data_IF_445989775080
#
_entry.id   IF_445989775080
#
_cell.length_a   1.000
_cell.length_b   1.000
_cell.length_c   1.000
_cell.angle_alpha   90.00
_cell.angle_beta   90.00
_cell.angle_gamma   90.00
#
_symmetry.space_group_name_H-M   'P 1'
#
loop_
_entity.id
_entity.type
_entity.pdbx_description
1 polymer ?
#
# COMPACT_ATOMS: atom_id res chain seq x y z
N UNK A 1 22.08 -48.01 -7.40
CA UNK A 1 21.81 -46.77 -8.22
C UNK A 1 20.35 -46.11 -7.94
N UNK A 2 20.25 -46.43 -6.08
CA UNK A 2 18.84 -46.21 -5.26
C UNK A 2 19.61 -44.58 -5.12
N UNK A 3 20.63 -44.61 -4.52
CA UNK A 3 21.38 -43.18 -3.56
C UNK A 3 21.93 -42.20 -4.69
N UNK A 4 21.60 -42.43 -5.93
CA UNK A 4 21.89 -41.38 -6.81
C UNK A 4 20.58 -40.81 -6.86
N UNK A 5 20.04 -41.55 -7.26
CA UNK A 5 18.42 -41.16 -7.86
C UNK A 5 18.10 -39.96 -6.11
N UNK A 6 17.95 -40.53 -5.00
CA UNK A 6 17.53 -40.19 -3.45
C UNK A 6 18.81 -38.51 -3.54
N UNK A 7 19.62 -38.54 -4.02
CA UNK A 7 20.46 -37.32 -3.80
C UNK A 7 20.49 -36.53 -4.96
N UNK A 8 19.96 -36.69 -6.38
CA UNK A 8 19.29 -35.89 -7.77
C UNK A 8 17.98 -34.94 -6.74
N UNK A 9 16.94 -36.44 -6.39
CA UNK A 9 15.42 -35.88 -6.07
C UNK A 9 15.82 -34.60 -4.75
N UNK A 10 16.88 -34.80 -3.91
CA UNK A 10 16.98 -33.63 -2.69
C UNK A 10 17.88 -32.54 -3.17
N UNK A 11 18.64 -32.25 -4.71
CA UNK A 11 19.05 -31.53 -5.45
C UNK A 11 18.62 -30.45 -5.75
N UNK A 12 17.08 -30.92 -6.58
CA UNK A 12 16.09 -31.10 -7.51
C UNK A 12 15.24 -29.64 -6.52
N UNK A 13 14.91 -30.86 -5.15
CA UNK A 13 14.45 -30.13 -3.91
C UNK A 13 14.80 -28.90 -3.55
N UNK A 14 16.10 -28.73 -3.39
CA UNK A 14 16.95 -27.24 -3.06
C UNK A 14 16.69 -26.26 -4.08
N UNK A 15 16.81 -26.80 -5.01
CA UNK A 15 16.71 -25.88 -6.38
C UNK A 15 15.45 -25.32 -6.39
N UNK A 16 14.29 -25.89 -6.18
CA UNK A 16 13.04 -25.49 -6.22
C UNK A 16 12.70 -24.54 -4.93
N UNK A 17 13.17 -25.01 -4.12
CA UNK A 17 12.69 -24.25 -3.10
C UNK A 17 13.99 -22.64 -2.49
N UNK A 18 14.94 -22.64 -3.59
CA UNK A 18 15.87 -21.18 -3.28
C UNK A 18 15.49 -20.78 -5.05
N UNK A 19 14.58 -21.24 -6.13
CA UNK A 19 14.09 -20.85 -7.01
C UNK A 19 13.01 -19.91 -6.88
N UNK A 20 12.20 -20.95 -5.92
CA UNK A 20 10.86 -20.12 -5.28
C UNK A 20 10.96 -18.88 -4.32
N UNK A 21 12.28 -19.22 -3.76
CA UNK A 21 12.64 -17.80 -2.38
C UNK A 21 13.39 -16.64 -3.68
N UNK A 22 14.17 -17.15 -4.62
CA UNK A 22 14.63 -15.70 -5.28
C UNK A 22 13.36 -15.18 -5.63
N UNK A 23 12.77 -15.48 -6.98
CA UNK A 23 11.21 -15.06 -7.41
C UNK A 23 10.58 -13.72 -6.61
N UNK A 24 10.31 -14.49 -5.10
CA UNK A 24 9.49 -13.66 -3.98
C UNK A 24 10.30 -12.35 -3.83
N UNK A 25 11.75 -12.30 -3.59
CA UNK A 25 12.75 -11.22 -3.50
C UNK A 25 12.70 -10.67 -4.26
N UNK A 26 13.47 -10.67 -5.24
CA UNK A 26 13.22 -9.61 -6.90
C UNK A 26 11.74 -8.93 -6.85
N UNK A 27 10.45 -9.31 -6.28
CA UNK A 27 9.41 -8.59 -6.30
C UNK A 27 9.52 -7.72 -5.32
N UNK A 28 9.73 -7.77 -3.88
CA UNK A 28 10.06 -7.27 -2.45
C UNK A 28 10.94 -6.23 -2.79
N UNK A 29 11.87 -6.05 -3.71
CA UNK A 29 13.31 -5.30 -3.70
C UNK A 29 12.72 -3.95 -5.14
N UNK A 30 12.08 -4.41 -5.82
CA UNK A 30 11.28 -3.33 -6.57
C UNK A 30 10.13 -2.16 -5.82
N UNK A 31 9.70 -3.02 -4.23
CA UNK A 31 8.20 -1.85 -3.80
C UNK A 31 9.14 -1.10 -2.76
N UNK A 32 10.77 -1.47 -2.61
CA UNK A 32 11.59 -0.87 -1.41
C UNK A 32 12.02 0.70 -1.86
N UNK A 33 11.38 1.20 -2.88
CA UNK A 33 11.80 2.50 -3.34
C UNK A 33 11.05 3.20 -2.95
N UNK A 34 9.54 3.51 -2.77
CA UNK A 34 8.34 4.63 -2.61
C UNK A 34 8.42 5.12 -1.25
N UNK A 35 8.88 4.28 0.05
CA UNK A 35 8.76 4.85 1.55
C UNK A 35 9.70 6.08 1.55
N UNK A 36 10.51 6.80 0.67
CA UNK A 36 11.14 8.19 1.02
C UNK A 36 11.06 8.98 0.86
N UNK A 37 9.41 9.33 0.59
CA UNK A 37 8.95 10.48 -0.46
C UNK A 37 7.50 11.12 0.86
N UNK A 38 6.81 10.62 1.59
CA UNK A 38 6.21 10.95 2.20
C UNK A 38 5.91 11.60 3.72
N UNK A 39 7.12 11.97 4.09
CA UNK A 39 6.75 12.44 5.76
C UNK A 39 7.43 13.96 5.39
N UNK A 40 7.41 15.21 4.52
CA UNK A 40 7.87 16.36 5.35
C UNK A 40 7.18 17.20 4.03
N UNK A 41 5.62 17.76 4.16
CA UNK A 41 5.26 18.57 3.65
C UNK A 41 3.85 18.47 4.21
N UNK A 42 3.97 18.80 5.46
CA UNK A 42 2.86 19.21 6.51
C UNK A 42 3.68 19.93 7.27
N UNK A 43 4.25 21.70 7.07
CA UNK A 43 4.07 22.63 7.64
C UNK A 43 3.86 23.72 6.47
N UNK A 44 2.69 24.63 6.68
CA UNK A 44 2.97 25.86 6.02
C UNK A 44 2.16 26.71 5.00
N UNK A 45 0.85 25.98 4.73
CA UNK A 45 0.67 27.04 3.50
C UNK A 45 -1.28 27.04 4.57
N UNK A 46 -1.18 27.49 5.33
CA UNK A 46 -2.20 28.67 5.80
C UNK A 46 -1.93 30.12 5.82
N UNK A 47 -2.68 30.79 4.85
CA UNK A 47 -3.02 32.21 4.87
C UNK A 47 -1.88 33.04 4.05
N UNK A 48 -0.99 32.76 3.05
CA UNK A 48 -0.15 33.38 2.29
C UNK A 48 -0.10 33.33 0.83
N UNK A 49 -1.11 32.53 0.56
CA UNK A 49 -0.40 32.06 -1.26
C UNK A 49 -1.44 31.70 -2.00
N UNK A 50 -3.05 31.92 -1.59
CA UNK A 50 -4.18 32.03 -1.93
C UNK A 50 -4.65 33.15 -2.63
N UNK A 51 -3.56 33.68 -3.07
CA UNK A 51 -4.43 35.41 -3.51
C UNK A 51 -3.23 35.92 -5.13
N UNK A 52 -1.97 34.90 -5.38
CA UNK A 52 -1.30 35.45 -6.44
C UNK A 52 -1.02 34.62 -7.53
N UNK A 53 -1.36 33.43 -7.82
CA UNK A 53 -1.15 32.30 -8.44
C UNK A 53 -2.22 31.36 -9.69
N UNK A 54 -3.34 31.57 -8.78
CA UNK A 54 -4.57 30.91 -9.72
C UNK A 54 -4.78 31.72 -10.71
N UNK A 55 -4.24 32.41 -11.82
CA UNK A 55 -4.63 33.32 -12.55
C UNK A 55 -4.84 32.96 -13.99
N UNK A 56 -4.32 31.58 -13.81
CA UNK A 56 -4.91 31.12 -15.10
C UNK A 56 -5.94 30.19 -15.48
N UNK A 57 -6.78 29.89 -14.36
CA UNK A 57 -7.94 29.02 -14.53
C UNK A 57 -8.77 30.12 -13.20
N UNK A 58 -8.75 30.97 -12.78
CA UNK A 58 -9.64 31.41 -11.82
C UNK A 58 -11.48 31.68 -12.16
N UNK A 59 -12.21 31.03 -11.77
CA UNK A 59 -13.34 30.84 -11.34
C UNK A 59 -14.61 29.65 -10.87
N UNK A 60 -15.65 29.58 -11.56
CA UNK A 60 -16.24 28.53 -10.99
C UNK A 60 -15.63 26.93 -11.70
N UNK A 61 -15.23 27.10 -12.90
CA UNK A 61 -14.84 25.86 -14.24
C UNK A 61 -13.49 25.66 -13.32
N UNK A 62 -12.24 26.08 -12.97
CA UNK A 62 -11.23 25.56 -12.05
C UNK A 62 -12.27 24.85 -11.02
N UNK A 63 -12.50 25.79 -9.72
CA UNK A 63 -13.21 24.93 -8.74
C UNK A 63 -13.54 23.44 -8.97
N UNK A 64 -14.56 23.40 -9.94
CA UNK A 64 -14.72 21.45 -10.32
C UNK A 64 -13.97 20.97 -10.77
N UNK A 65 -12.94 21.75 -11.72
CA UNK A 65 -11.75 21.10 -12.21
C UNK A 65 -10.80 20.14 -10.99
N UNK A 66 -10.50 20.90 -10.09
CA UNK A 66 -9.90 20.79 -8.68
C UNK A 66 -10.87 19.48 -7.96
N UNK A 67 -11.81 20.03 -7.82
CA UNK A 67 -12.83 18.74 -7.33
C UNK A 67 -12.56 17.07 -8.18
N UNK A 68 -12.61 17.40 -9.34
CA UNK A 68 -12.54 16.22 -10.34
C UNK A 68 -11.25 15.86 -9.90
N UNK A 69 -10.27 16.40 -9.35
CA UNK A 69 -8.62 16.24 -9.12
C UNK A 69 -8.89 15.10 -7.85
N UNK A 70 -9.45 16.14 -7.29
CA UNK A 70 -8.82 15.65 -6.17
C UNK A 70 -10.14 13.92 -5.66
N UNK A 71 -11.12 13.59 -6.28
CA UNK A 71 -11.88 12.75 -6.09
C UNK A 71 -11.27 11.69 -7.25
N UNK A 72 -10.27 12.01 -8.61
CA UNK A 72 -10.00 11.04 -9.19
C UNK A 72 -8.55 9.94 -8.36
N UNK A 73 -8.08 11.65 -7.83
CA UNK A 73 -6.46 11.55 -7.16
C UNK A 73 -7.08 10.26 -5.74
N UNK A 74 -7.50 10.93 -5.20
CA UNK A 74 -8.11 9.85 -3.90
C UNK A 74 -8.11 8.37 -4.14
N UNK A 75 -9.27 8.23 -5.20
CA UNK A 75 -10.37 6.87 -5.40
C UNK A 75 -8.74 6.28 -6.49
N UNK A 76 -8.15 6.93 -7.05
CA UNK A 76 -7.31 5.91 -7.32
C UNK A 76 -5.78 5.48 -6.32
N UNK A 77 -5.47 6.19 -5.49
CA UNK A 77 -4.61 5.83 -4.17
C UNK A 77 -5.34 4.93 -3.32
N UNK A 78 -6.69 4.72 -3.08
CA UNK A 78 -7.06 3.66 -2.68
C UNK A 78 -7.55 2.73 -3.10
N UNK A 79 -7.83 2.38 -4.70
CA UNK A 79 -7.67 1.47 -5.61
C UNK A 79 -6.48 0.45 -5.52
N UNK A 80 -5.02 1.75 -5.87
CA UNK A 80 -3.58 0.60 -5.55
C UNK A 80 -3.48 0.54 -4.51
N UNK A 81 -3.90 1.02 -2.95
CA UNK A 81 -3.50 0.41 -1.74
C UNK A 81 -4.30 -0.78 -1.84
N UNK A 82 -5.56 -0.92 -2.08
CA UNK A 82 -6.15 -2.12 -1.78
C UNK A 82 -5.83 -3.31 -2.72
N UNK A 83 -5.63 -3.09 -3.82
CA UNK A 83 -5.29 -3.87 -5.06
C UNK A 83 -3.56 -4.38 -4.22
N UNK A 84 -2.82 -3.52 -4.01
CA UNK A 84 -1.60 -4.20 -3.22
C UNK A 84 -1.39 -5.18 -1.99
N UNK A 85 -2.43 -5.00 -1.37
CA UNK A 85 -2.90 -6.17 -0.26
C UNK A 85 -3.73 -7.44 -0.47
N UNK A 86 -4.65 -7.04 -1.29
CA UNK A 86 -5.49 -8.20 -1.94
C UNK A 86 -4.94 -9.14 -2.22
N UNK A 87 -3.58 -9.55 -2.65
CA UNK A 87 -2.89 -10.88 -3.31
C UNK A 87 -2.49 -11.48 -2.10
N UNK A 88 -2.57 -10.88 -0.61
CA UNK A 88 -1.93 -11.28 0.44
C UNK A 88 -2.86 -11.35 1.67
N UNK A 89 -4.16 -10.53 1.69
CA UNK A 89 -5.19 -10.87 2.67
C UNK A 89 -6.51 -11.10 2.03
N UNK A 90 -6.65 -12.09 2.58
CA UNK A 90 -8.15 -12.45 2.27
C UNK A 90 -9.35 -11.53 2.99
N UNK A 91 -8.95 -11.31 3.98
CA UNK A 91 -9.80 -10.03 5.00
C UNK A 91 -9.63 -8.80 4.07
N UNK A 92 -9.19 -8.43 3.40
CA UNK A 92 -8.94 -7.25 2.42
C UNK A 92 -10.78 -7.34 1.69
N UNK A 93 -11.11 -8.53 1.61
CA UNK A 93 -12.13 -8.78 0.28
C UNK A 93 -13.71 -7.47 0.74
N UNK A 94 -13.46 -7.59 2.12
CA UNK A 94 -14.84 -6.55 2.55
C UNK A 94 -14.75 -5.03 2.05
N UNK A 95 -13.24 -4.74 2.45
CA UNK A 95 -12.82 -3.44 2.14
C UNK A 95 -12.97 -3.26 0.64
N UNK A 96 -12.61 -4.29 -0.29
CA UNK A 96 -12.69 -4.22 -1.74
C UNK A 96 -13.95 -4.13 -1.84
N UNK A 97 -14.95 -4.68 -1.56
CA UNK A 97 -16.51 -4.77 -2.10
C UNK A 97 -17.48 -3.04 -1.63
N UNK A 98 -16.71 -2.87 -0.37
CA UNK A 98 -17.40 -1.66 0.09
C UNK A 98 -16.53 -0.26 -1.03
N UNK A 99 -15.44 -0.38 -1.48
CA UNK A 99 -14.70 0.16 -2.22
C UNK A 99 -15.35 0.34 -3.59
N UNK A 100 -15.41 -0.94 -4.03
CA UNK A 100 -16.61 -0.90 -5.54
C UNK A 100 -17.84 -0.13 -5.82
N UNK A 101 -18.50 -0.42 -4.32
CA UNK A 101 -19.99 0.43 -3.85
C UNK A 101 -19.81 1.78 -3.56
N UNK A 102 -18.45 2.36 -3.51
CA UNK A 102 -18.11 4.10 -3.46
C UNK A 102 -17.56 4.46 -4.93
N UNK A 103 -17.10 3.69 -5.42
CA UNK A 103 -16.33 3.74 -6.59
C UNK A 103 -17.60 4.64 -7.85
N UNK A 104 -18.64 3.36 -7.41
CA UNK A 104 -19.72 3.86 -8.30
C UNK A 104 -20.30 5.16 -8.01
N UNK A 105 -20.22 5.85 -7.12
CA UNK A 105 -20.81 6.70 -6.44
C UNK A 105 -19.79 7.87 -6.81
N UNK A 106 -18.50 7.42 -6.34
CA UNK A 106 -17.07 8.21 -7.09
C UNK A 106 -17.53 8.88 -8.70
N UNK A 107 -17.83 7.70 -9.51
CA UNK A 107 -17.77 7.94 -10.78
C UNK A 107 -18.96 9.16 -11.23
N UNK A 108 -20.21 8.63 -10.46
CA UNK A 108 -21.67 9.35 -11.26
C UNK A 108 -21.08 10.85 -10.52
N UNK A 109 -20.32 11.28 -9.26
CA UNK A 109 -19.74 12.51 -9.25
C UNK A 109 -19.16 13.06 -9.72
N UNK A 110 -17.81 12.27 -10.62
CA UNK A 110 -17.27 13.04 -11.22
C UNK A 110 -17.19 13.03 -12.99
N UNK A 111 -18.60 12.36 -13.45
CA UNK A 111 -19.59 12.55 -13.90
C UNK A 111 -20.80 14.30 -14.49
N UNK A 112 -21.17 13.75 -12.82
CA UNK A 112 -21.87 15.23 -12.82
C UNK A 112 -20.48 16.55 -12.41
N UNK A 113 -19.80 16.03 -12.06
CA UNK A 113 -18.78 17.49 -12.00
C UNK A 113 -18.44 18.02 -13.55
N UNK A 114 -17.95 17.03 -14.26
CA UNK A 114 -17.68 17.06 -15.91
C UNK A 114 -18.84 17.81 -17.22
N UNK A 115 -20.30 17.31 -16.46
CA UNK A 115 -21.11 17.95 -17.40
C UNK A 115 -20.99 19.42 -16.79
N UNK A 116 -21.18 19.65 -15.43
CA UNK A 116 -21.37 21.13 -15.41
C UNK A 116 -20.20 21.84 -15.35
N UNK A 117 -19.25 21.58 -15.42
CA UNK A 117 -18.13 22.13 -16.05
C UNK A 117 -18.03 22.95 -17.18
N UNK A 118 -19.40 22.22 -18.26
CA UNK A 118 -19.48 22.84 -19.70
C UNK A 118 -20.53 23.36 -19.41
N UNK A 119 -21.47 23.55 -18.78
CA UNK A 119 -22.73 24.22 -17.84
C UNK A 119 -22.37 25.90 -18.51
N UNK A 120 -22.45 26.43 -19.28
CA UNK A 120 -22.85 28.00 -19.65
C UNK A 120 -23.45 29.04 -18.28
N UNK A 121 -23.97 28.61 -17.53
CA UNK A 121 -24.83 29.68 -16.64
C UNK A 121 -23.73 29.02 -15.07
N UNK A 122 -22.56 29.99 -15.31
CA UNK A 122 -21.55 30.47 -14.26
C UNK A 122 -22.37 30.34 -12.68
N UNK A 123 -23.43 30.99 -12.42
CA UNK A 123 -24.23 31.71 -11.58
C UNK A 123 -24.87 30.25 -10.73
N UNK A 124 -25.39 29.55 -11.39
CA UNK A 124 -26.67 28.57 -11.08
C UNK A 124 -25.40 27.29 -10.40
N UNK A 125 -23.81 27.39 -11.08
CA UNK A 125 -22.65 26.24 -11.09
C UNK A 125 -22.29 26.93 -9.34
N UNK A 126 -22.08 27.87 -9.33
CA UNK A 126 -21.61 28.72 -8.11
C UNK A 126 -22.28 28.73 -7.12
N UNK A 127 -23.85 28.38 -7.26
CA UNK A 127 -24.37 28.32 -6.05
C UNK A 127 -24.37 26.89 -5.65
N UNK A 128 -24.27 25.88 -6.95
CA UNK A 128 -24.25 24.46 -6.30
C UNK A 128 -23.04 23.99 -6.06
N UNK A 129 -21.97 24.68 -6.02
CA UNK A 129 -20.61 24.62 -5.38
C UNK A 129 -20.28 23.42 -3.99
N UNK A 130 -21.27 24.57 -3.47
CA UNK A 130 -20.98 24.02 -1.86
C UNK A 130 -21.43 22.63 -1.31
N UNK A 131 -22.44 21.91 -2.37
CA UNK A 131 -23.13 20.96 -1.92
C UNK A 131 -22.05 20.06 -2.66
N UNK A 132 -21.62 20.43 -4.26
CA UNK A 132 -20.44 19.43 -4.60
C UNK A 132 -19.36 19.09 -3.92
N UNK A 133 -18.87 20.49 -2.98
CA UNK A 133 -17.64 20.25 -2.23
C UNK A 133 -17.73 19.26 -0.86
N UNK A 134 -19.32 19.27 -0.60
CA UNK A 134 -19.62 18.43 0.66
C UNK A 134 -19.38 16.93 0.09
N UNK A 135 -20.01 16.89 -0.94
CA UNK A 135 -20.54 15.26 -1.81
C UNK A 135 -18.98 14.73 -1.75
N UNK A 136 -18.07 15.54 -2.77
CA UNK A 136 -16.70 14.93 -2.77
C UNK A 136 -15.64 15.05 -1.60
N UNK A 137 -15.93 15.76 -0.45
CA UNK A 137 -15.14 15.44 0.60
C UNK A 137 -15.80 14.50 1.46
N UNK A 138 -17.41 13.89 1.37
CA UNK A 138 -17.12 12.57 2.33
C UNK A 138 -17.08 11.07 1.24
N UNK A 139 -17.04 11.34 0.01
CA UNK A 139 -16.39 10.57 -0.49
C UNK A 139 -14.89 10.47 -0.36
N UNK A 140 -14.04 11.15 -0.64
CA UNK A 140 -12.77 11.55 -0.59
C UNK A 140 -12.27 11.17 1.28
N UNK A 141 -13.06 11.04 2.12
CA UNK A 141 -12.66 10.87 3.11
C UNK A 141 -12.97 9.02 3.45
N UNK A 142 -14.36 8.43 2.96
CA UNK A 142 -14.60 7.03 3.02
C UNK A 142 -13.02 6.55 2.51
N UNK A 143 -13.34 6.94 1.22
CA UNK A 143 -11.72 6.68 0.27
C UNK A 143 -10.66 6.31 1.08
N UNK A 144 -10.29 7.48 1.85
CA UNK A 144 -9.33 7.81 2.85
C UNK A 144 -9.16 6.93 3.93
N UNK A 145 -10.62 6.13 4.72
CA UNK A 145 -10.49 5.27 6.24
C UNK A 145 -10.06 3.85 4.98
N UNK A 146 -10.70 3.59 3.86
CA UNK A 146 -10.19 2.13 3.47
C UNK A 146 -8.78 2.45 2.77
N UNK A 147 -8.09 3.45 2.26
CA UNK A 147 -6.85 3.42 1.90
C UNK A 147 -5.67 3.05 3.46
N UNK A 148 -6.31 3.60 4.25
CA UNK A 148 -5.87 3.64 5.78
C UNK A 148 -5.51 2.00 6.60
N UNK A 149 -6.72 1.92 5.91
CA UNK A 149 -7.47 0.27 6.90
C UNK A 149 -6.43 -1.14 6.15
N UNK A 150 -6.27 -0.13 4.57
CA UNK A 150 -5.65 -1.36 3.66
C UNK A 150 -3.54 -1.25 4.07
N UNK A 151 -3.31 -0.18 4.24
CA UNK A 151 -2.50 0.00 4.63
C UNK A 151 -2.03 -0.10 5.79
N UNK A 152 -2.42 0.16 6.76
CA UNK A 152 -2.38 -1.01 8.52
C UNK A 152 -2.27 -2.33 8.09
N UNK A 153 -2.84 -2.89 7.10
CA UNK A 153 -2.92 -4.07 7.51
C UNK A 153 -1.30 -4.80 6.67
N UNK A 154 -1.14 -3.84 5.48
CA UNK A 154 -0.02 -4.53 4.61
C UNK A 154 1.20 -4.26 5.58
N UNK A 155 1.14 -3.39 6.95
CA UNK A 155 2.29 -3.59 7.34
C UNK A 155 2.20 -4.02 8.58
N UNK A 156 1.22 -4.73 9.28
CA UNK A 156 1.04 -5.87 10.21
C UNK A 156 1.32 -7.10 9.56
N UNK A 157 1.39 -7.47 8.19
CA UNK A 157 1.40 -8.60 7.05
C UNK A 157 3.14 -8.65 7.22
N UNK A 158 3.57 -7.40 7.01
CA UNK A 158 5.35 -7.16 6.47
C UNK A 158 6.12 -7.17 8.52
N UNK A 159 5.44 -6.73 9.31
CA UNK A 159 5.91 -7.09 10.76
C UNK A 159 5.56 -8.66 10.88
N UNK A 160 4.51 -9.75 10.66
CA UNK A 160 4.81 -10.73 11.05
C UNK A 160 5.53 -11.40 10.39
N UNK A 161 6.13 -10.98 9.09
CA UNK A 161 6.62 -11.82 7.88
C UNK A 161 8.27 -12.13 8.40
N UNK A 162 8.65 -10.27 9.12
CA UNK A 162 9.76 -10.20 9.98
C UNK A 162 10.12 -11.12 11.27
N UNK A 163 9.17 -11.27 12.06
CA UNK A 163 9.39 -11.61 12.90
C UNK A 163 9.38 -13.20 13.03
N UNK A 164 8.42 -14.08 11.96
CA UNK A 164 8.70 -15.23 11.56
C UNK A 164 10.47 -15.01 11.08
N UNK A 165 10.77 -14.56 9.95
CA UNK A 165 12.06 -14.49 9.93
C UNK A 165 12.93 -14.69 11.19
N UNK A 166 13.25 -13.77 11.52
CA UNK A 166 13.61 -13.45 12.70
C UNK A 166 13.97 -14.88 14.14
N UNK A 167 12.78 -15.20 14.03
CA UNK A 167 12.77 -16.57 14.66
C UNK A 167 13.13 -17.74 14.07
N UNK A 168 13.00 -17.81 13.17
CA UNK A 168 13.94 -18.62 12.04
C UNK A 168 15.78 -18.77 12.47
N UNK A 169 15.85 -17.11 12.09
CA UNK A 169 17.16 -16.99 12.10
C UNK A 169 17.86 -17.20 13.35
N UNK A 170 16.82 -17.36 14.75
CA UNK A 170 17.04 -17.61 16.25
C UNK A 170 17.81 -19.07 16.13
N UNK A 171 16.93 -19.70 15.62
CA UNK A 171 16.74 -21.25 15.19
C UNK A 171 18.10 -21.43 14.87
N UNK A 172 18.28 -21.13 13.59
CA UNK A 172 19.58 -21.43 12.63
C UNK A 172 20.96 -21.26 13.43
N UNK A 173 20.50 -19.92 13.72
CA UNK A 173 21.99 -19.58 14.76
C UNK A 173 22.13 -19.78 16.02
N UNK A 174 21.11 -20.55 16.51
CA UNK A 174 21.18 -21.30 17.58
C UNK A 174 21.71 -22.39 17.47
N UNK A 175 21.31 -23.57 16.58
CA UNK A 175 22.05 -24.72 16.04
C UNK A 175 23.33 -24.60 15.98
N UNK A 176 23.92 -23.28 15.05
CA UNK A 176 25.64 -23.23 14.75
C UNK A 176 25.98 -23.11 15.87
N UNK A 177 25.66 -22.36 17.40
CA UNK A 177 26.78 -22.34 18.81
C UNK A 177 26.12 -23.54 19.16
N UNK A 178 25.33 -24.35 19.10
CA UNK A 178 25.90 -25.91 19.76
C UNK A 178 26.43 -26.54 19.71
N UNK A 179 26.77 -26.77 18.03
CA UNK A 179 27.48 -27.14 17.16
C UNK A 179 29.19 -26.90 17.66
N UNK A 180 29.22 -25.49 18.27
CA UNK A 180 30.66 -24.92 18.62
C UNK A 180 30.35 -25.63 20.27
N UNK A 181 29.55 -25.61 20.53
CA UNK A 181 29.99 -25.75 22.27
C UNK A 181 30.19 -27.09 22.74
N UNK A 182 29.81 -28.35 21.77
CA UNK A 182 30.49 -29.60 22.11
C UNK A 182 31.96 -30.31 21.67
N UNK A 183 33.05 -29.05 22.60
CA UNK A 183 34.20 -29.73 22.57
C UNK A 183 33.77 -30.34 24.01
N UNK A 184 33.87 -31.67 24.41
CA UNK A 184 33.47 -32.02 25.67
C UNK A 184 35.30 -32.49 26.47
N UNK A 185 34.95 -31.22 26.99
CA UNK A 185 36.06 -31.04 28.21
C UNK A 185 35.59 -32.42 28.96
N UNK A 186 35.51 -33.60 28.77
CA UNK A 186 35.82 -34.09 30.17
C UNK A 186 36.71 -35.33 29.85
N UNK A 187 37.96 -35.31 31.04
CA UNK A 187 38.77 -36.11 31.23
C UNK A 187 40.05 -35.99 30.95
N UNK A 188 41.06 -35.11 31.74
CA UNK A 188 41.55 -35.89 32.75
C UNK A 188 41.20 -35.39 34.13
N UNK A 189 40.97 -35.59 35.08
CA UNK A 189 41.25 -35.79 36.79
C UNK A 189 41.99 -37.27 36.79
N UNK A 190 42.84 -37.69 37.25
CA UNK A 190 43.23 -38.71 36.74
C UNK A 190 45.03 -38.80 37.38
N UNK A 191 45.26 -39.09 38.41
CA UNK A 191 46.85 -39.24 39.37
C UNK A 191 47.46 -37.93 39.98
#
# INVERSE_FOLDING_TARGET
MEAALTILALLLVAFVALGVYATVKAVGAAKRGVDRTITQARRTVEDTTLRAKSFGQVGVAGELAQLRLSLRTSMRATQDALHAGVAEDASLAESVDLFRRLSAHGLELDDELKRLEREPDRATVAGLLPKLRERTQRITHSAESLRWAARDRARQFADDDLDALNAQIDIEAGALRHWSGDEPSSQASGA
#
